data_IF_561856894073
#
_entry.id   IF_561856894073
#
_cell.length_a   1.000
_cell.length_b   1.000
_cell.length_c   1.000
_cell.angle_alpha   90.00
_cell.angle_beta   90.00
_cell.angle_gamma   90.00
#
_symmetry.space_group_name_H-M   'P 1'
#
loop_
_entity.id
_entity.type
_entity.pdbx_description
1 polymer ?
#
# COMPACT_ATOMS: atom_id res chain seq x y z
N UNK A 1 -5.71 5.67 -1.80
CA UNK A 1 -4.76 6.74 -2.29
C UNK A 1 -3.14 5.81 -2.32
N UNK A 2 -3.15 5.48 -1.52
CA UNK A 2 -2.04 4.51 -1.09
C UNK A 2 -1.97 2.76 -1.72
N UNK A 3 -3.08 2.59 -1.40
CA UNK A 3 -3.88 1.17 -2.21
C UNK A 3 -3.45 1.04 -3.48
N UNK A 4 -4.15 2.17 -4.16
CA UNK A 4 -4.25 1.77 -5.77
C UNK A 4 -2.19 2.21 -5.95
N UNK A 5 -1.68 2.85 -5.46
CA UNK A 5 -0.01 3.18 -5.88
C UNK A 5 0.39 1.67 -6.06
N UNK A 6 -0.20 0.62 -4.74
CA UNK A 6 0.31 -0.42 -4.19
C UNK A 6 -0.34 -1.39 -5.83
N UNK A 7 -1.19 -1.15 -5.84
CA UNK A 7 -1.96 -2.26 -7.16
C UNK A 7 -1.16 -1.45 -8.25
N UNK A 8 -0.67 -0.25 -8.82
CA UNK A 8 -0.29 -0.18 -9.48
C UNK A 8 1.14 -0.44 -9.90
N UNK A 9 1.87 -0.41 -8.76
CA UNK A 9 3.64 -1.22 -8.77
C UNK A 9 3.59 -2.08 -8.97
N UNK A 10 2.51 -2.81 -8.24
CA UNK A 10 2.51 -4.71 -8.70
C UNK A 10 1.87 -5.40 -9.65
N UNK A 11 1.27 -4.67 -10.51
CA UNK A 11 0.36 -4.99 -11.72
C UNK A 11 1.56 -4.66 -13.05
N UNK A 12 2.19 -3.41 -12.73
CA UNK A 12 3.25 -2.87 -13.79
C UNK A 12 4.70 -3.23 -14.01
N UNK A 13 5.23 -3.34 -12.55
CA UNK A 13 6.66 -3.71 -12.46
C UNK A 13 6.82 -5.26 -11.72
N UNK A 14 6.15 -5.30 -10.69
CA UNK A 14 6.28 -6.87 -10.01
C UNK A 14 5.73 -8.03 -10.66
N UNK A 15 4.46 -8.17 -10.99
CA UNK A 15 3.92 -9.48 -11.33
C UNK A 15 4.59 -9.82 -13.13
N UNK A 16 4.91 -8.42 -13.64
CA UNK A 16 5.83 -8.51 -14.82
C UNK A 16 7.34 -8.66 -14.28
N UNK A 17 7.88 -8.65 -14.02
CA UNK A 17 9.60 -8.91 -13.33
C UNK A 17 9.50 -10.28 -13.31
N UNK A 18 10.84 -10.85 -13.71
CA UNK A 18 11.45 -11.80 -13.14
C UNK A 18 12.59 -11.58 -12.54
N UNK A 19 12.73 -11.79 -11.08
CA UNK A 19 13.70 -11.34 -9.99
C UNK A 19 14.53 -12.10 -9.91
N UNK A 20 15.75 -11.97 -9.85
CA UNK A 20 17.18 -13.32 -9.86
C UNK A 20 17.74 -13.09 -8.64
N UNK A 21 17.26 -11.97 -7.17
CA UNK A 21 17.75 -11.00 -5.86
C UNK A 21 17.14 -10.20 -5.42
N UNK A 22 16.94 -10.22 -4.05
CA UNK A 22 16.63 -9.23 -3.68
C UNK A 22 16.68 -7.46 -3.92
N UNK A 23 18.43 -7.54 -3.46
CA UNK A 23 18.84 -6.41 -4.24
C UNK A 23 18.43 -5.44 -6.19
N UNK A 24 17.98 -6.07 -6.68
CA UNK A 24 17.60 -6.39 -8.12
C UNK A 24 16.04 -6.07 -7.98
N UNK A 25 15.26 -6.81 -7.03
CA UNK A 25 13.93 -6.34 -6.79
C UNK A 25 13.62 -4.81 -6.08
N UNK A 26 14.67 -4.56 -5.38
CA UNK A 26 14.59 -3.13 -4.31
C UNK A 26 15.04 -1.93 -5.67
N UNK A 27 16.38 -2.51 -6.56
CA UNK A 27 16.70 -1.35 -7.60
C UNK A 27 15.33 -0.98 -8.43
N UNK A 28 14.63 -2.08 -8.86
CA UNK A 28 13.32 -2.04 -9.79
C UNK A 28 12.28 -1.33 -8.63
N UNK A 29 12.00 -1.51 -7.56
CA UNK A 29 11.59 -0.49 -7.26
C UNK A 29 11.25 0.97 -6.70
N UNK A 30 12.19 1.25 -6.07
CA UNK A 30 13.52 2.36 -6.36
C UNK A 30 12.77 2.84 -7.70
N UNK A 31 13.36 2.11 -9.00
CA UNK A 31 13.39 3.06 -10.43
C UNK A 31 12.23 3.28 -10.52
N UNK A 32 11.29 2.32 -10.34
CA UNK A 32 9.90 2.40 -10.40
C UNK A 32 8.94 3.96 -9.65
N UNK A 33 9.61 4.32 -8.33
CA UNK A 33 9.12 4.84 -7.69
C UNK A 33 9.39 6.26 -8.10
N UNK A 34 11.12 6.56 -8.37
CA UNK A 34 11.38 8.02 -9.38
C UNK A 34 10.69 8.35 -10.48
N UNK A 35 10.58 7.47 -11.46
CA UNK A 35 9.92 7.60 -12.53
C UNK A 35 8.14 7.90 -12.18
N UNK A 36 7.32 7.38 -11.22
CA UNK A 36 6.10 7.74 -10.76
C UNK A 36 5.91 9.21 -9.86
N UNK A 37 7.68 9.77 -9.35
CA UNK A 37 7.21 10.55 -8.89
C UNK A 37 7.64 11.89 -9.64
N UNK A 38 8.14 11.53 -11.40
CA UNK A 38 8.44 12.64 -12.26
C UNK A 38 7.36 12.98 -13.17
N UNK A 39 6.62 12.59 -12.71
CA UNK A 39 5.45 13.25 -13.05
C UNK A 39 4.36 12.67 -12.11
N UNK A 40 3.83 13.06 -10.78
CA UNK A 40 2.88 12.44 -10.21
C UNK A 40 1.52 12.61 -10.66
N UNK A 41 0.66 11.55 -11.03
CA UNK A 41 -0.71 11.89 -11.08
C UNK A 41 -0.94 12.33 -9.84
N UNK A 42 -1.64 13.64 -10.32
CA UNK A 42 -2.40 13.76 -8.48
C UNK A 42 -3.35 12.89 -8.30
N UNK A 43 -2.98 12.14 -7.19
CA UNK A 43 -3.54 11.04 -6.47
C UNK A 43 -4.66 12.52 -5.76
N UNK A 44 -6.14 13.03 -6.16
CA UNK A 44 -6.19 13.54 -5.08
C UNK A 44 -7.10 12.50 -3.81
N UNK A 45 -6.69 13.38 -2.52
CA UNK A 45 -7.02 12.79 -1.48
C UNK A 45 -8.20 12.88 -1.29
N UNK A 46 -9.25 12.61 -1.68
CA UNK A 46 -10.79 12.79 -1.56
C UNK A 46 -11.42 12.62 0.16
N UNK A 47 -10.27 11.62 0.72
CA UNK A 47 -11.08 11.65 2.41
C UNK A 47 -10.65 12.30 2.72
N UNK A 48 -10.91 12.80 3.98
CA UNK A 48 -10.43 13.75 5.12
C UNK A 48 -9.84 12.63 6.36
N UNK A 49 -8.70 13.65 6.73
CA UNK A 49 -8.15 12.76 7.44
C UNK A 49 -8.64 12.08 9.10
N UNK A 50 -9.80 12.52 9.11
CA UNK A 50 -10.71 12.54 9.91
C UNK A 50 -11.27 10.48 9.53
N UNK A 51 -11.77 10.59 8.11
CA UNK A 51 -12.14 9.62 7.68
C UNK A 51 -10.84 8.37 7.85
N UNK A 52 -9.72 8.57 8.23
CA UNK A 52 -8.40 7.48 7.78
C UNK A 52 -8.79 7.46 9.17
N UNK A 53 -8.70 8.21 10.24
CA UNK A 53 -8.68 7.71 11.52
C UNK A 53 -9.37 7.26 11.61
N UNK A 54 -10.88 7.33 11.29
CA UNK A 54 -11.84 6.17 11.65
C UNK A 54 -11.76 4.55 11.10
N UNK A 55 -11.42 4.98 9.95
CA UNK A 55 -11.22 3.71 9.56
C UNK A 55 -10.19 3.07 10.42
N UNK A 56 -8.61 3.59 11.18
CA UNK A 56 -7.92 2.59 12.03
C UNK A 56 -8.57 2.59 13.47
N UNK A 57 -9.83 3.04 13.63
CA UNK A 57 -10.37 2.60 15.14
C UNK A 57 -11.21 2.14 14.64
N UNK A 58 -11.39 1.54 13.63
CA UNK A 58 -12.70 0.66 12.83
C UNK A 58 -11.75 -0.87 13.09
N UNK A 59 -10.70 -1.03 12.50
CA UNK A 59 -9.47 -1.67 12.11
C UNK A 59 -9.02 -2.56 13.66
N UNK A 60 -8.72 -1.57 14.34
CA UNK A 60 -8.57 -1.93 15.80
C UNK A 60 -9.52 -2.45 16.49
N UNK A 61 -10.65 -1.87 16.59
CA UNK A 61 -11.59 -2.66 17.51
C UNK A 61 -11.85 -3.74 16.83
N UNK A 62 -12.24 -4.34 15.45
CA UNK A 62 -12.39 -6.05 14.79
C UNK A 62 -11.26 -6.34 15.08
N UNK A 63 -9.97 -6.22 15.35
CA UNK A 63 -9.08 -7.22 15.89
C UNK A 63 -9.12 -7.32 17.69
N UNK A 64 -9.47 -6.54 18.37
CA UNK A 64 -9.99 -6.49 19.63
C UNK A 64 -10.80 -7.27 19.93
N UNK A 65 -11.82 -7.36 19.05
CA UNK A 65 -12.75 -8.41 19.49
C UNK A 65 -12.35 -9.69 18.67
N UNK A 66 -11.75 -10.03 18.34
CA UNK A 66 -11.32 -11.33 17.17
C UNK A 66 -10.58 -11.95 18.64
N UNK A 67 -9.49 -10.67 19.27
CA UNK A 67 -8.54 -11.53 20.54
C UNK A 67 -9.67 -11.63 21.69
N UNK A 68 -10.29 -11.37 21.56
CA UNK A 68 -11.72 -11.70 23.14
C UNK A 68 -12.61 -12.90 22.57
N UNK A 69 -12.87 -12.86 21.51
CA UNK A 69 -13.57 -14.37 21.08
C UNK A 69 -12.99 -15.82 20.62
N UNK A 70 -11.20 -15.18 20.76
CA UNK A 70 -10.12 -16.23 20.98
C UNK A 70 -9.91 -16.76 22.01
N UNK A 71 -9.83 -15.87 23.09
CA UNK A 71 -9.84 -16.53 24.30
C UNK A 71 -10.92 -17.14 25.15
N UNK A 72 -11.75 -17.28 24.97
CA UNK A 72 -12.96 -17.81 25.45
C UNK A 72 -13.19 -19.33 24.34
#
# INVERSE_FOLDING_TARGET
>A
MVERFFHDITCERLRRGVFTSVPELEAAINEYVAHHNKNPKPFIWTKSARDILQKGIRANSRLSSKQNETLH
#
